data_IF_102837865181
#
_entry.id   IF_102837865181
#
_cell.length_a   1.000
_cell.length_b   1.000
_cell.length_c   1.000
_cell.angle_alpha   90.00
_cell.angle_beta   90.00
_cell.angle_gamma   90.00
#
_symmetry.space_group_name_H-M   'P 1'
#
loop_
_entity.id
_entity.type
_entity.pdbx_description
1 polymer ?
#
# COMPACT_ATOMS: atom_id res chain seq x y z
N UNK A 1 8.63 45.70 24.21
CA UNK A 1 8.47 44.77 22.81
C UNK A 1 8.08 43.33 23.27
N UNK A 2 6.91 43.03 23.25
CA UNK A 2 5.79 41.97 23.22
C UNK A 2 5.83 41.55 22.14
N UNK A 3 6.92 40.41 21.77
CA UNK A 3 6.23 39.39 20.44
C UNK A 3 6.26 38.13 20.18
N UNK A 4 7.32 37.42 21.73
CA UNK A 4 7.65 35.96 21.60
C UNK A 4 7.30 35.29 22.47
N UNK A 5 6.14 35.77 23.59
CA UNK A 5 6.00 35.27 24.49
C UNK A 5 4.09 34.35 24.27
N UNK A 6 3.90 34.43 23.57
CA UNK A 6 2.22 34.42 23.37
C UNK A 6 2.09 33.03 22.16
N UNK A 7 3.27 32.41 21.72
CA UNK A 7 3.25 31.09 20.98
C UNK A 7 3.25 29.50 21.28
N UNK A 8 3.65 29.88 22.69
CA UNK A 8 4.44 28.98 23.71
C UNK A 8 3.69 28.10 24.67
N UNK A 9 2.31 28.48 24.60
CA UNK A 9 1.71 27.83 25.35
C UNK A 9 0.06 27.28 24.88
N UNK A 10 0.06 26.94 23.59
CA UNK A 10 -0.87 26.28 23.09
C UNK A 10 -0.75 24.62 22.94
N UNK A 11 0.64 24.41 23.93
CA UNK A 11 0.61 23.09 23.68
C UNK A 11 1.06 22.44 25.18
N UNK A 12 -0.24 22.05 25.63
CA UNK A 12 -0.15 20.98 26.57
C UNK A 12 -1.38 20.21 26.61
N UNK A 13 -1.79 19.29 27.12
CA UNK A 13 -0.44 17.84 26.91
C UNK A 13 -0.97 16.66 26.52
N UNK A 14 -0.78 15.89 25.00
CA UNK A 14 -0.86 14.44 24.72
C UNK A 14 0.03 14.67 25.50
N UNK A 15 0.24 13.43 26.84
CA UNK A 15 1.09 12.90 27.33
C UNK A 15 1.85 12.20 26.66
N UNK A 16 3.51 12.55 26.02
CA UNK A 16 4.32 11.48 25.50
C UNK A 16 4.30 10.18 26.33
N UNK A 17 3.47 9.09 25.50
CA UNK A 17 3.86 8.36 25.97
C UNK A 17 5.07 8.04 25.38
N UNK A 18 6.54 8.02 26.12
CA UNK A 18 7.58 7.42 26.10
C UNK A 18 7.63 6.51 25.25
N UNK A 19 7.77 6.48 23.66
CA UNK A 19 8.33 5.44 23.09
C UNK A 19 9.74 4.59 23.45
N UNK A 20 10.64 5.14 24.24
CA UNK A 20 11.94 4.93 24.96
C UNK A 20 11.59 3.63 25.99
N UNK A 21 10.67 3.71 26.26
CA UNK A 21 10.15 2.58 27.07
C UNK A 21 9.53 1.11 26.44
N UNK A 22 9.66 0.98 24.84
CA UNK A 22 9.01 -0.20 24.51
C UNK A 22 10.39 -0.38 23.77
N UNK A 23 11.60 0.39 23.45
CA UNK A 23 12.59 -0.38 22.62
C UNK A 23 13.73 -1.15 23.69
N UNK A 24 13.72 -1.20 24.87
CA UNK A 24 14.84 -1.75 25.74
C UNK A 24 13.92 -2.92 26.05
N UNK A 25 12.11 -2.77 26.07
CA UNK A 25 11.41 -4.06 26.55
C UNK A 25 11.90 -5.06 25.00
N UNK A 26 11.63 -4.57 23.60
CA UNK A 26 11.88 -5.23 22.82
C UNK A 26 13.55 -5.64 22.34
N UNK A 27 14.47 -5.09 23.41
CA UNK A 27 15.27 -6.33 22.88
C UNK A 27 15.57 -7.53 23.62
N UNK A 28 14.85 -7.28 24.91
CA UNK A 28 14.95 -8.32 25.88
C UNK A 28 14.30 -9.65 25.48
N UNK A 29 12.87 -9.54 25.07
CA UNK A 29 12.26 -10.64 24.67
C UNK A 29 12.52 -11.28 23.07
N UNK A 30 13.65 -10.65 22.28
CA UNK A 30 13.52 -11.18 20.96
C UNK A 30 14.59 -12.21 20.90
N UNK A 31 15.02 -12.80 21.87
CA UNK A 31 16.09 -13.42 21.39
C UNK A 31 15.46 -15.22 21.21
N UNK A 32 14.27 -15.48 21.09
CA UNK A 32 13.36 -16.64 20.82
C UNK A 32 12.29 -15.99 19.55
N UNK A 33 12.37 -16.62 18.51
CA UNK A 33 11.17 -16.72 17.78
C UNK A 33 11.02 -15.36 16.57
N UNK A 34 10.61 -16.02 15.32
CA UNK A 34 10.80 -14.94 14.11
C UNK A 34 9.06 -14.71 14.49
N UNK A 35 8.68 -13.33 14.72
CA UNK A 35 7.38 -12.55 14.53
C UNK A 35 7.26 -11.29 15.19
N UNK A 36 7.34 -10.21 14.68
CA UNK A 36 6.64 -8.93 15.24
C UNK A 36 8.25 -7.95 14.81
N UNK A 37 7.77 -7.28 14.13
CA UNK A 37 9.00 -6.11 13.70
C UNK A 37 8.12 -4.96 14.91
N UNK A 38 8.97 -3.86 14.55
CA UNK A 38 8.68 -3.04 15.47
C UNK A 38 8.04 -2.11 14.46
N UNK A 39 6.68 -1.66 15.05
CA UNK A 39 5.62 -0.99 14.04
C UNK A 39 5.56 0.64 14.32
N UNK A 40 6.07 1.52 13.42
CA UNK A 40 6.26 2.93 14.06
C UNK A 40 5.55 3.59 13.02
N UNK A 41 4.06 3.23 13.30
CA UNK A 41 3.09 3.16 11.96
C UNK A 41 3.17 5.43 12.17
N UNK A 42 2.58 5.92 10.32
CA UNK A 42 1.82 7.03 10.55
C UNK A 42 0.52 7.06 11.17
N UNK A 43 0.20 8.34 11.77
CA UNK A 43 -0.96 8.41 12.51
C UNK A 43 -2.30 8.01 12.05
N UNK A 44 -3.14 7.46 12.64
CA UNK A 44 -4.38 7.33 12.28
C UNK A 44 -5.08 8.16 12.08
N UNK A 45 -6.07 8.36 10.91
CA UNK A 45 -7.20 9.11 10.91
C UNK A 45 -8.18 8.82 10.50
N UNK A 46 -9.20 9.57 11.49
CA UNK A 46 -10.79 9.63 11.06
C UNK A 46 -10.89 10.89 9.84
N UNK A 47 -11.52 10.43 8.48
CA UNK A 47 -11.54 11.28 7.32
C UNK A 47 -13.10 11.01 6.42
N UNK A 48 -13.90 11.90 7.33
CA UNK A 48 -15.52 11.92 6.86
C UNK A 48 -15.34 12.84 5.55
N UNK A 49 -14.40 13.95 5.11
CA UNK A 49 -14.28 15.17 4.04
C UNK A 49 -13.29 14.82 2.98
N UNK A 50 -13.91 15.19 2.08
CA UNK A 50 -13.00 15.44 0.75
C UNK A 50 -11.67 16.24 1.53
N UNK A 51 -10.01 14.94 1.27
CA UNK A 51 -9.14 15.92 1.12
C UNK A 51 -8.96 16.59 0.10
N UNK A 52 -8.13 18.24 0.42
CA UNK A 52 -7.68 19.40 -0.68
C UNK A 52 -6.70 18.56 -1.63
N UNK A 53 -6.82 18.86 -2.84
CA UNK A 53 -5.47 18.10 -3.57
C UNK A 53 -3.73 18.40 -3.23
N UNK A 54 -3.77 18.86 -2.14
CA UNK A 54 -2.39 19.03 -1.99
C UNK A 54 -2.52 19.31 -0.06
N UNK A 55 -3.20 18.49 0.67
CA UNK A 55 -3.37 18.38 1.91
C UNK A 55 -2.65 17.17 2.68
N UNK A 56 -2.39 16.41 2.26
CA UNK A 56 -1.51 15.11 2.62
C UNK A 56 0.01 15.66 2.75
N UNK A 57 0.67 16.36 3.41
CA UNK A 57 2.16 17.10 3.79
C UNK A 57 2.74 15.95 4.51
N UNK A 58 2.10 14.73 4.91
CA UNK A 58 1.87 13.59 6.23
C UNK A 58 1.73 12.17 6.15
N UNK A 59 2.17 11.34 5.94
CA UNK A 59 1.34 10.30 5.85
C UNK A 59 0.70 9.85 6.60
N UNK A 60 -0.57 9.18 6.60
CA UNK A 60 -1.84 8.78 7.70
C UNK A 60 -1.86 7.14 7.47
N UNK A 61 -2.54 6.55 8.40
CA UNK A 61 -3.38 5.40 7.99
C UNK A 61 -4.51 6.17 8.46
N UNK A 62 -6.04 5.55 7.29
CA UNK A 62 -7.59 5.59 7.64
C UNK A 62 -7.88 3.81 7.19
N UNK A 63 -9.19 4.29 8.25
CA UNK A 63 -10.22 3.17 8.35
C UNK A 63 -11.01 3.14 7.06
N UNK A 64 -10.94 3.73 6.24
CA UNK A 64 -11.53 3.93 4.87
C UNK A 64 -10.66 3.84 3.81
N UNK A 65 -10.79 3.16 2.38
CA UNK A 65 -10.12 2.24 1.21
C UNK A 65 -11.10 2.31 0.39
N UNK A 66 -10.28 2.61 -0.84
CA UNK A 66 -11.01 2.02 -2.03
C UNK A 66 -11.04 0.50 -2.50
N UNK A 67 -12.07 0.11 -3.13
CA UNK A 67 -12.19 -0.89 -2.92
C UNK A 67 -12.42 -1.30 -4.56
N UNK A 68 -12.52 -2.54 -4.97
CA UNK A 68 -12.58 -3.16 -6.28
C UNK A 68 -14.17 -3.65 -6.93
N UNK A 69 -14.42 -3.46 -7.67
CA UNK A 69 -16.10 -3.46 -8.60
C UNK A 69 -16.20 -4.64 -8.47
N UNK A 70 -15.30 -5.97 -8.78
CA UNK A 70 -15.44 -7.30 -8.36
C UNK A 70 -15.76 -7.97 -7.85
N UNK A 71 -14.79 -7.00 -6.54
CA UNK A 71 -14.89 -7.70 -5.12
C UNK A 71 -13.17 -8.35 -5.73
N UNK A 72 -12.65 -8.66 -3.93
CA UNK A 72 -11.33 -9.32 -3.54
C UNK A 72 -11.06 -10.31 -4.51
N UNK A 73 -9.77 -10.74 -5.30
CA UNK A 73 -9.58 -12.07 -5.31
C UNK A 73 -9.11 -12.74 -4.80
N UNK A 74 -9.72 -14.09 -4.70
CA UNK A 74 -8.93 -15.02 -3.16
C UNK A 74 -8.07 -15.61 -3.46
N UNK A 75 -7.30 -15.70 -4.78
CA UNK A 75 -6.48 -16.73 -5.39
C UNK A 75 -5.86 -15.85 -6.88
N UNK A 76 -4.92 -16.69 -7.45
CA UNK A 76 -4.58 -16.32 -9.00
C UNK A 76 -5.48 -16.27 -9.45
N UNK A 77 -6.49 -17.76 -9.54
CA UNK A 77 -7.32 -18.21 -10.18
C UNK A 77 -8.06 -17.17 -10.60
N UNK A 78 -8.82 -16.52 -9.18
CA UNK A 78 -9.88 -15.28 -9.34
C UNK A 78 -9.38 -14.09 -9.89
N UNK A 79 -7.82 -14.12 -9.71
CA UNK A 79 -7.15 -12.78 -10.13
C UNK A 79 -6.87 -12.96 -11.66
N UNK A 80 -6.83 -13.61 -12.55
CA UNK A 80 -6.78 -13.66 -13.58
C UNK A 80 -8.16 -14.05 -14.61
N UNK A 81 -9.00 -14.65 -13.60
CA UNK A 81 -10.49 -14.80 -14.26
C UNK A 81 -10.97 -13.49 -14.37
N UNK A 82 -10.80 -12.57 -13.38
CA UNK A 82 -11.73 -11.41 -12.78
C UNK A 82 -10.89 -9.92 -13.60
N UNK A 83 -10.02 -9.99 -13.05
CA UNK A 83 -9.14 -9.32 -13.76
C UNK A 83 -8.12 -8.46 -14.74
N UNK A 84 -7.37 -9.83 -14.87
CA UNK A 84 -6.36 -9.95 -16.58
C UNK A 84 -7.39 -10.22 -17.81
N UNK A 85 -8.41 -9.31 -17.93
CA UNK A 85 -9.40 -9.85 -18.82
C UNK A 85 -9.02 -8.80 -19.94
N UNK A 86 -8.66 -8.78 -21.48
CA UNK A 86 -9.15 -7.86 -22.29
C UNK A 86 -10.74 -7.24 -22.30
N UNK A 87 -10.61 -6.21 -21.56
CA UNK A 87 -11.78 -5.14 -21.47
C UNK A 87 -12.19 -4.93 -20.01
N UNK A 88 -11.40 -5.55 -18.78
CA UNK A 88 -11.02 -4.90 -17.64
C UNK A 88 -10.00 -4.26 -17.43
N UNK A 89 -7.98 -5.21 -18.05
CA UNK A 89 -7.43 -4.61 -18.05
C UNK A 89 -7.18 -3.88 -19.48
N UNK A 90 -6.88 -2.86 -19.53
CA UNK A 90 -7.09 -2.65 -21.31
C UNK A 90 -5.41 -2.41 -21.39
N UNK A 91 -4.51 -2.54 -20.69
CA UNK A 91 -3.27 -2.99 -21.05
C UNK A 91 -2.29 -4.38 -20.30
N UNK A 92 -1.45 -4.85 -21.18
CA UNK A 92 -0.77 -5.78 -20.52
C UNK A 92 0.04 -5.35 -18.83
N UNK A 93 -0.35 -5.63 -17.71
CA UNK A 93 -0.14 -5.68 -16.61
C UNK A 93 1.62 -5.69 -16.56
N UNK A 94 2.38 -4.88 -15.48
CA UNK A 94 3.63 -5.03 -14.92
C UNK A 94 3.91 -6.76 -13.98
N UNK A 95 4.95 -7.57 -14.40
CA UNK A 95 4.83 -8.36 -13.56
C UNK A 95 6.22 -8.62 -12.98
N UNK A 96 6.89 -9.55 -12.09
CA UNK A 96 7.85 -9.81 -11.54
C UNK A 96 7.52 -11.07 -11.16
N UNK A 97 9.10 -12.61 -11.85
CA UNK A 97 8.86 -13.42 -11.08
C UNK A 97 10.06 -13.76 -10.30
N UNK A 98 10.40 -14.10 -9.13
CA UNK A 98 11.40 -14.58 -8.78
C UNK A 98 12.51 -13.56 -8.70
N UNK A 99 12.02 -12.01 -8.33
CA UNK A 99 12.95 -10.96 -8.64
C UNK A 99 12.98 -10.57 -10.12
N UNK A 100 13.02 -10.84 -11.12
CA UNK A 100 12.92 -10.97 -12.25
C UNK A 100 11.61 -10.45 -13.30
N UNK A 101 11.69 -9.10 -13.95
CA UNK A 101 10.76 -8.60 -14.40
C UNK A 101 10.26 -9.09 -15.83
N UNK A 102 9.28 -9.50 -15.74
CA UNK A 102 9.11 -10.44 -17.26
C UNK A 102 8.46 -9.68 -18.19
N UNK A 103 9.04 -9.01 -19.13
CA UNK A 103 8.16 -8.35 -20.47
C UNK A 103 6.83 -9.49 -20.73
N UNK A 104 5.60 -9.03 -20.89
CA UNK A 104 4.53 -9.54 -21.70
C UNK A 104 3.98 -8.23 -22.59
N UNK A 105 3.57 -8.18 -23.76
CA UNK A 105 2.93 -7.70 -24.60
C UNK A 105 1.13 -8.13 -24.45
N UNK A 106 0.72 -8.86 -23.94
CA UNK A 106 -0.55 -9.24 -23.95
C UNK A 106 -1.02 -10.00 -22.25
N UNK A 107 -2.12 -9.42 -21.90
CA UNK A 107 -2.87 -10.24 -20.88
C UNK A 107 -2.61 -11.96 -20.48
N UNK A 108 -2.86 -12.70 -21.65
CA UNK A 108 -2.78 -13.84 -21.73
C UNK A 108 -1.62 -14.83 -21.79
N UNK A 109 -0.68 -13.80 -22.04
CA UNK A 109 1.06 -14.07 -21.53
C UNK A 109 1.34 -13.97 -20.02
N UNK A 110 0.64 -12.96 -19.55
CA UNK A 110 0.87 -12.39 -17.58
C UNK A 110 -0.01 -13.60 -17.06
N UNK A 111 -0.94 -14.04 -17.72
CA UNK A 111 -1.60 -15.26 -17.19
C UNK A 111 -0.84 -16.31 -17.21
N UNK A 112 -0.42 -17.00 -17.85
CA UNK A 112 0.64 -18.21 -18.46
C UNK A 112 1.72 -17.87 -17.62
N UNK A 113 2.21 -16.68 -17.64
CA UNK A 113 3.49 -16.39 -16.36
C UNK A 113 3.22 -17.09 -15.07
N UNK A 114 1.93 -15.81 -14.38
CA UNK A 114 1.89 -15.87 -13.27
C UNK A 114 1.47 -17.60 -12.92
N UNK A 115 0.42 -18.06 -13.55
CA UNK A 115 -0.05 -19.74 -13.19
C UNK A 115 1.43 -20.41 -13.37
N UNK A 116 2.11 -20.43 -14.06
CA UNK A 116 3.71 -20.80 -14.44
C UNK A 116 4.18 -21.16 -12.88
N UNK A 117 4.28 -19.70 -12.08
CA UNK A 117 5.22 -19.17 -11.48
C UNK A 117 4.51 -19.46 -9.99
N UNK A 118 2.96 -19.31 -10.21
CA UNK A 118 2.11 -20.12 -8.61
C UNK A 118 2.45 -21.77 -8.66
N UNK A 119 2.43 -22.22 -9.68
CA UNK A 119 2.55 -23.61 -9.73
C UNK A 119 4.25 -23.97 -9.88
N UNK A 120 4.78 -23.93 -9.51
CA UNK A 120 6.01 -23.61 -9.59
C UNK A 120 6.63 -23.30 -7.88
N UNK A 121 5.70 -22.62 -7.30
CA UNK A 121 6.25 -22.16 -6.15
C UNK A 121 6.82 -20.79 -6.22
N UNK A 122 7.02 -20.19 -7.12
CA UNK A 122 8.04 -19.25 -6.62
C UNK A 122 7.26 -17.77 -6.75
N UNK A 123 8.02 -16.77 -6.26
CA UNK A 123 7.49 -15.67 -5.39
C UNK A 123 7.19 -14.84 -6.81
N UNK A 124 6.39 -13.91 -6.78
CA UNK A 124 5.77 -13.23 -7.85
C UNK A 124 4.89 -11.81 -7.22
N UNK A 125 4.84 -10.99 -7.97
CA UNK A 125 4.11 -9.45 -7.90
C UNK A 125 3.82 -9.17 -9.43
N UNK A 126 2.13 -8.84 -9.50
CA UNK A 126 1.94 -8.34 -10.87
C UNK A 126 0.92 -6.35 -10.03
N UNK A 127 1.11 -5.47 -10.57
CA UNK A 127 0.37 -4.49 -11.52
C UNK A 127 -0.26 -4.75 -12.38
N UNK A 128 -1.59 -4.84 -12.17
CA UNK A 128 -2.78 -5.08 -13.29
C UNK A 128 -3.88 -3.54 -13.41
N UNK A 129 -4.11 -2.67 -14.18
CA UNK A 129 -4.77 -1.65 -14.37
C UNK A 129 -6.51 -2.40 -14.03
N UNK A 130 -6.85 -1.85 -13.25
CA UNK A 130 -8.49 -2.53 -12.95
C UNK A 130 -9.48 -1.10 -12.34
N UNK A 131 -10.41 -1.37 -12.63
CA UNK A 131 -11.32 -0.24 -11.98
C UNK A 131 -11.68 -0.31 -10.65
N UNK A 132 -11.28 1.04 -9.92
CA UNK A 132 -11.46 1.36 -8.45
C UNK A 132 -12.53 2.41 -8.04
N UNK A 133 -13.43 1.61 -6.86
CA UNK A 133 -14.45 2.50 -5.95
C UNK A 133 -13.67 3.56 -5.33
N UNK A 134 -13.00 4.65 -5.34
CA UNK A 134 -12.33 5.35 -4.44
C UNK A 134 -13.12 5.94 -3.29
N UNK A 135 -12.46 5.92 -2.31
CA UNK A 135 -13.36 6.18 -1.14
C UNK A 135 -13.73 7.95 -1.05
N UNK A 136 -14.81 8.36 -0.50
CA UNK A 136 -15.15 9.82 -0.58
C UNK A 136 -14.58 10.73 -0.14
N UNK A 137 -12.79 10.38 0.64
CA UNK A 137 -12.25 11.63 1.22
C UNK A 137 -10.96 11.74 0.19
N UNK A 138 -11.11 10.59 -1.08
CA UNK A 138 -9.78 10.59 -2.21
C UNK A 138 -10.67 11.97 -2.98
N UNK A 139 -9.43 12.98 -3.15
CA UNK A 139 -9.55 13.95 -4.23
C UNK A 139 -10.09 13.62 -5.46
N UNK A 140 -11.00 13.51 -5.84
CA UNK A 140 -11.88 12.80 -7.07
C UNK A 140 -12.76 13.63 -7.70
N UNK A 141 -13.14 15.13 -6.94
CA UNK A 141 -14.17 16.03 -7.35
C UNK A 141 -14.04 17.42 -7.38
N UNK A 142 -13.85 17.55 -8.00
CA UNK A 142 -14.39 19.36 -9.10
C UNK A 142 -13.33 19.35 -10.31
N UNK A 143 -13.24 18.85 -10.96
CA UNK A 143 -12.14 19.39 -12.33
C UNK A 143 -10.70 18.75 -12.17
N UNK A 144 -10.28 18.04 -11.08
CA UNK A 144 -8.97 17.35 -10.56
C UNK A 144 -9.12 16.18 -11.93
N UNK A 145 -8.33 16.32 -12.61
CA UNK A 145 -8.55 14.68 -13.15
C UNK A 145 -7.87 13.84 -12.53
N UNK A 146 -8.34 12.37 -12.05
CA UNK A 146 -8.07 11.45 -12.38
C UNK A 146 -6.73 11.18 -12.93
N UNK A 147 -5.59 10.97 -12.17
CA UNK A 147 -4.17 10.58 -13.10
C UNK A 147 -4.47 9.56 -13.84
N UNK A 148 -4.52 9.55 -15.21
CA UNK A 148 -4.87 8.41 -16.07
C UNK A 148 -4.15 6.63 -15.89
N UNK A 149 -4.90 6.16 -15.30
CA UNK A 149 -4.20 4.71 -15.59
C UNK A 149 -3.26 4.74 -14.15
N UNK A 150 -3.65 5.16 -12.95
CA UNK A 150 -3.28 5.00 -11.87
C UNK A 150 -3.73 3.74 -10.55
N UNK A 151 -5.14 3.86 -11.16
CA UNK A 151 -6.08 2.60 -10.72
C UNK A 151 -5.53 0.99 -11.13
N UNK A 152 -4.99 1.12 -9.86
CA UNK A 152 -4.35 -0.49 -9.90
C UNK A 152 -4.23 -1.47 -8.62
N UNK A 153 -4.60 -2.85 -9.27
CA UNK A 153 -4.92 -4.22 -8.68
C UNK A 153 -3.70 -3.97 -8.03
N UNK A 154 -2.98 -4.74 -7.19
CA UNK A 154 -1.65 -5.47 -6.95
C UNK A 154 -1.78 -6.66 -6.54
N UNK A 155 -0.97 -7.49 -6.62
CA UNK A 155 -1.61 -8.97 -6.07
C UNK A 155 -0.02 -9.64 -5.61
N UNK A 156 0.37 -10.28 -4.79
CA UNK A 156 1.96 -10.67 -5.12
C UNK A 156 1.72 -12.05 -4.14
N UNK A 157 2.19 -13.13 -4.22
CA UNK A 157 2.69 -14.62 -3.68
C UNK A 157 4.09 -14.27 -3.06
N UNK A 158 4.78 -15.00 -2.14
CA UNK A 158 5.65 -15.15 -1.66
C UNK A 158 6.45 -13.97 -1.31
N UNK A 159 7.76 -13.53 -0.46
CA UNK A 159 8.73 -13.12 -0.06
C UNK A 159 8.63 -11.67 -1.52
N UNK A 160 7.55 -11.28 -1.86
CA UNK A 160 7.89 -10.38 -3.27
C UNK A 160 7.49 -8.81 -2.79
N UNK A 161 7.90 -8.13 -3.58
CA UNK A 161 8.09 -6.50 -3.25
C UNK A 161 8.22 -5.72 -4.54
N UNK A 162 7.66 -4.57 -4.12
CA UNK A 162 7.86 -3.25 -5.32
C UNK A 162 9.17 -2.19 -4.62
N UNK A 163 10.42 -2.22 -5.33
CA UNK A 163 11.82 -1.70 -4.39
C UNK A 163 11.63 -0.22 -4.14
N UNK A 164 12.20 0.51 -3.61
CA UNK A 164 11.65 1.79 -3.18
C UNK A 164 11.25 2.68 -4.80
N UNK A 165 10.61 3.53 -4.62
CA UNK A 165 10.44 4.20 -5.86
C UNK A 165 9.76 5.58 -5.48
N UNK A 166 9.27 6.57 -6.29
CA UNK A 166 8.24 7.48 -6.17
C UNK A 166 7.69 7.78 -7.03
N UNK A 167 6.26 7.78 -6.69
CA UNK A 167 4.93 7.76 -7.61
C UNK A 167 4.71 8.83 -8.58
N UNK A 168 4.94 8.30 -9.88
CA UNK A 168 5.09 9.70 -11.09
C UNK A 168 4.63 9.29 -12.26
N UNK A 169 4.06 10.47 -12.61
CA UNK A 169 3.10 9.93 -13.78
C UNK A 169 3.75 10.83 -15.08
N UNK A 170 3.31 10.83 -16.18
CA UNK A 170 3.96 11.27 -17.29
C UNK A 170 2.79 11.30 -18.18
N UNK A 171 1.97 12.31 -18.90
CA UNK A 171 1.02 12.44 -20.13
C UNK A 171 2.13 12.67 -21.38
N UNK A 172 1.48 12.15 -22.18
CA UNK A 172 2.45 12.36 -23.46
C UNK A 172 2.37 13.59 -24.13
N UNK A 173 4.24 14.16 -23.64
CA UNK A 173 4.65 15.74 -24.31
C UNK A 173 4.73 16.40 -23.45
N UNK A 174 4.60 16.09 -21.72
CA UNK A 174 4.45 16.55 -20.59
C UNK A 174 5.50 15.79 -19.88
N UNK A 175 6.10 17.05 -18.70
CA UNK A 175 7.34 16.22 -18.02
C UNK A 175 6.75 15.53 -16.77
N UNK A 176 7.81 14.25 -16.52
CA UNK A 176 7.07 13.77 -15.10
C UNK A 176 6.50 14.76 -13.81
N UNK A 177 5.60 14.17 -13.47
CA UNK A 177 4.82 14.87 -12.13
C UNK A 177 4.87 13.65 -11.14
N UNK A 178 5.11 13.96 -9.79
CA UNK A 178 4.73 13.59 -8.46
C UNK A 178 3.54 13.24 -8.37
N UNK A 179 2.94 12.58 -7.89
CA UNK A 179 1.52 11.87 -7.62
C UNK A 179 0.98 11.74 -6.47
N UNK A 180 -0.16 11.91 -5.78
CA UNK A 180 -0.30 11.52 -4.70
C UNK A 180 -1.10 10.08 -4.38
N UNK A 181 -0.49 9.65 -3.74
CA UNK A 181 -1.29 7.72 -3.31
C UNK A 181 -1.96 6.97 -2.12
N UNK A 182 -2.65 6.49 -2.36
CA UNK A 182 -3.38 5.80 -1.05
C UNK A 182 -2.82 4.30 -1.77
N UNK A 183 -2.70 3.37 -0.37
CA UNK A 183 -2.85 1.94 -0.71
C UNK A 183 -4.22 1.69 0.10
N UNK A 184 -4.64 0.70 -0.31
CA UNK A 184 -6.05 0.10 0.53
C UNK A 184 -5.64 -1.51 0.27
N UNK A 185 -5.40 -2.42 1.51
CA UNK A 185 -5.22 -3.74 1.44
C UNK A 185 -6.26 -4.44 1.73
N UNK A 186 -6.84 -5.07 0.64
CA UNK A 186 -8.00 -6.31 0.76
C UNK A 186 -7.99 -7.31 1.51
N UNK A 187 -6.61 -7.83 1.23
CA UNK A 187 -6.50 -9.37 2.01
C UNK A 187 -4.95 -9.31 1.99
N UNK A 188 -4.22 -10.22 2.40
CA UNK A 188 -2.63 -10.49 2.51
C UNK A 188 -2.23 -9.47 3.91
N UNK A 189 -0.96 -9.71 3.71
CA UNK A 189 -0.12 -8.40 4.29
C UNK A 189 1.22 -8.00 3.57
N UNK A 190 1.43 -6.63 4.15
CA UNK A 190 2.25 -5.98 3.25
C UNK A 190 2.68 -5.02 4.25
N UNK A 191 4.52 -5.30 4.25
CA UNK A 191 5.69 -4.31 4.65
C UNK A 191 5.57 -3.04 3.84
N UNK A 192 5.75 -2.21 4.90
CA UNK A 192 5.93 -0.67 4.22
C UNK A 192 6.66 -0.09 4.89
N UNK A 193 7.81 0.82 3.67
CA UNK A 193 8.80 1.82 4.02
C UNK A 193 8.32 3.11 3.75
N UNK A 194 8.47 3.97 4.38
CA UNK A 194 7.98 5.60 3.62
C UNK A 194 9.19 6.53 4.08
N UNK A 195 9.77 7.13 3.43
CA UNK A 195 10.62 7.74 3.42
C UNK A 195 10.33 9.03 3.03
N UNK A 196 11.17 10.38 3.84
CA UNK A 196 10.71 11.59 3.48
C UNK A 196 11.99 12.10 2.48
N UNK A 197 11.25 13.15 1.13
CA UNK A 197 11.93 13.78 0.37
C UNK A 197 13.09 14.31 0.76
N UNK A 198 13.41 14.02 1.71
CA UNK A 198 15.18 14.66 2.10
C UNK A 198 16.43 13.95 2.27
N UNK A 199 17.36 14.53 2.31
CA UNK A 199 18.76 14.30 1.91
C UNK A 199 19.14 13.23 2.84
N UNK A 200 18.60 12.82 4.03
CA UNK A 200 18.55 12.28 5.14
C UNK A 200 17.95 10.43 4.39
N UNK A 201 16.57 11.14 4.12
CA UNK A 201 15.47 10.20 3.49
C UNK A 201 16.37 9.12 2.09
N UNK A 202 16.86 10.16 1.74
CA UNK A 202 17.45 9.77 0.41
C UNK A 202 19.09 9.07 0.57
N UNK A 203 19.71 9.20 1.33
CA UNK A 203 20.59 8.37 2.01
C UNK A 203 20.62 6.82 2.64
N UNK A 204 19.25 6.96 3.00
CA UNK A 204 18.94 5.58 3.55
C UNK A 204 18.06 4.91 2.43
N UNK A 205 17.51 5.93 1.28
CA UNK A 205 16.59 4.71 0.55
C UNK A 205 18.01 4.28 -0.25
N UNK A 206 18.93 4.83 -0.22
CA UNK A 206 20.10 4.20 -1.69
C UNK A 206 20.99 2.76 -0.36
N UNK A 207 20.64 3.15 0.61
CA UNK A 207 21.71 1.84 1.67
C UNK A 207 20.64 0.61 1.30
N UNK A 208 19.28 1.03 0.88
CA UNK A 208 18.43 -0.15 0.75
C UNK A 208 18.63 -0.31 -1.12
N UNK A 209 19.54 -0.21 -1.69
CA UNK A 209 19.72 -0.20 -3.06
C UNK A 209 18.22 0.55 -3.83
N UNK A 210 17.87 1.46 -3.40
CA UNK A 210 16.82 2.61 -4.05
C UNK A 210 18.32 3.48 -4.83
N UNK A 211 18.77 3.31 -5.27
CA UNK A 211 19.78 4.45 -5.77
C UNK A 211 19.63 5.37 -6.78
N UNK A 212 19.04 6.52 -6.84
CA UNK A 212 18.27 7.88 -7.63
C UNK A 212 16.99 7.37 -7.90
N UNK A 213 16.13 6.92 -6.82
CA UNK A 213 14.73 6.50 -6.80
C UNK A 213 14.23 8.13 -6.56
N UNK A 214 14.97 9.05 -5.93
CA UNK A 214 14.37 10.53 -5.98
C UNK A 214 14.57 11.55 -7.00
N UNK A 215 15.55 11.21 -7.95
CA UNK A 215 16.23 11.81 -9.27
C UNK A 215 15.02 11.83 -10.29
N UNK A 216 14.74 12.82 -11.48
CA UNK A 216 13.66 12.44 -12.34
C UNK A 216 14.09 11.05 -13.21
N UNK A 217 15.39 9.98 -13.21
CA UNK A 217 15.93 9.31 -13.82
C UNK A 217 15.66 7.85 -13.62
N UNK A 218 15.04 8.13 -11.79
CA UNK A 218 14.87 6.65 -11.25
C UNK A 218 14.97 5.70 -11.66
N UNK A 219 16.10 5.21 -11.52
CA UNK A 219 16.78 3.67 -12.02
C UNK A 219 16.05 2.79 -11.77
N UNK A 220 15.40 2.07 -12.78
CA UNK A 220 15.04 1.01 -12.94
C UNK A 220 15.57 -0.86 -12.02
N UNK A 221 16.49 -0.25 -11.58
CA UNK A 221 17.12 -1.43 -10.29
C UNK A 221 16.71 -0.82 -9.25
N UNK A 222 16.37 0.32 -8.60
CA UNK A 222 15.38 0.74 -7.58
C UNK A 222 14.08 0.25 -7.35
N UNK A 223 13.38 -0.07 -8.20
CA UNK A 223 12.51 -0.78 -8.06
C UNK A 223 12.42 -2.70 -7.96
N UNK A 224 13.55 -2.90 -8.10
CA UNK A 224 14.17 -4.21 -8.37
C UNK A 224 14.50 -4.59 -7.10
N UNK A 225 15.37 -3.80 -6.29
CA UNK A 225 16.00 -4.18 -4.64
C UNK A 225 14.40 -4.66 -3.67
N UNK A 226 14.77 -6.01 -3.45
CA UNK A 226 13.97 -6.62 -2.62
C UNK A 226 14.05 -6.01 -1.35
N UNK A 227 13.16 -5.53 -0.45
CA UNK A 227 13.71 -5.28 1.26
C UNK A 227 13.71 -6.27 1.72
N UNK A 228 14.43 -6.45 3.05
CA UNK A 228 14.61 -7.34 3.98
C UNK A 228 13.02 -7.39 3.97
N UNK A 229 12.82 -8.57 4.87
CA UNK A 229 11.31 -9.28 4.91
C UNK A 229 11.38 -8.54 7.07
N UNK A 230 13.04 -8.57 7.00
CA UNK A 230 12.97 -8.10 8.68
C UNK A 230 13.83 -7.19 8.61
N UNK A 231 13.97 -5.39 8.82
CA UNK A 231 14.48 -4.90 8.77
C UNK A 231 15.33 -4.68 10.33
N UNK A 232 16.97 -4.61 10.32
CA UNK A 232 17.56 -4.79 11.59
C UNK A 232 17.47 -3.20 12.56
N UNK A 233 17.22 -3.81 13.76
CA UNK A 233 17.22 -2.66 14.21
C UNK A 233 17.97 -1.30 13.73
N UNK A 234 18.71 -1.68 13.42
CA UNK A 234 19.62 -0.18 13.01
C UNK A 234 19.04 0.21 12.16
N UNK A 235 18.75 -0.37 11.34
CA UNK A 235 18.32 0.17 10.00
C UNK A 235 16.92 1.11 10.54
N UNK A 236 16.05 1.27 11.40
CA UNK A 236 14.73 1.19 11.62
C UNK A 236 14.96 2.14 12.65
N UNK A 237 16.25 2.55 13.66
CA UNK A 237 16.70 3.98 14.00
C UNK A 237 16.41 5.01 13.08
N UNK A 238 17.65 4.44 11.82
CA UNK A 238 17.67 5.36 10.89
C UNK A 238 16.72 5.82 9.95
N UNK A 239 15.81 4.85 9.96
CA UNK A 239 14.58 5.35 8.67
C UNK A 239 13.48 6.01 10.17
N UNK A 240 13.80 6.49 11.16
CA UNK A 240 13.25 7.16 12.50
C UNK A 240 13.34 8.41 12.51
N UNK A 241 15.00 8.63 12.62
CA UNK A 241 15.82 9.35 12.49
C UNK A 241 15.60 10.80 11.33
N UNK A 242 15.43 9.83 10.00
CA UNK A 242 15.24 10.42 8.68
C UNK A 242 14.20 11.16 8.29
N UNK A 243 12.85 10.56 9.75
CA UNK A 243 11.81 11.21 9.62
C UNK A 243 10.98 10.75 8.87
N UNK A 244 11.42 9.25 8.45
CA UNK A 244 10.17 7.83 7.79
C UNK A 244 9.86 7.32 8.96
N UNK A 245 8.75 6.24 8.08
CA UNK A 245 7.99 4.99 9.04
C UNK A 245 8.24 3.80 8.11
N UNK A 246 8.20 2.91 9.36
CA UNK A 246 8.31 1.38 9.02
C UNK A 246 7.13 1.20 9.73
N UNK A 247 6.19 0.31 8.44
CA UNK A 247 4.96 -0.38 9.16
C UNK A 247 4.68 -1.82 8.43
N UNK A 248 3.60 -2.55 8.77
CA UNK A 248 3.31 -3.71 8.82
C UNK A 248 1.78 -3.83 8.67
N UNK A 249 1.46 -3.95 7.57
CA UNK A 249 -0.37 -3.63 7.52
C UNK A 249 -0.95 -5.30 7.13
N UNK A 250 -1.92 -5.78 8.00
CA UNK A 250 -2.73 -6.78 7.56
C UNK A 250 -4.07 -6.73 7.19
N UNK A 251 -4.41 -7.37 6.01
CA UNK A 251 -5.50 -7.09 5.37
C UNK A 251 -6.71 -7.28 6.87
N UNK A 252 -7.78 -6.28 7.21
CA UNK A 252 -9.20 -7.20 7.97
C UNK A 252 -9.22 -8.62 7.83
N UNK A 253 -9.20 -9.48 8.10
CA UNK A 253 -9.42 -10.95 8.05
C UNK A 253 -11.06 -10.85 8.44
N UNK A 254 -11.70 -11.36 7.07
CA UNK A 254 -13.37 -11.16 7.49
C UNK A 254 -13.44 -12.01 7.97
N UNK A 255 -13.76 -11.94 9.47
CA UNK A 255 -14.28 -13.01 10.59
C UNK A 255 -15.33 -13.33 9.96
N UNK A 256 -15.84 -13.94 9.17
CA UNK A 256 -17.12 -15.11 8.91
C UNK A 256 -18.55 -14.11 8.81
N UNK A 257 -18.97 -14.12 7.75
CA UNK A 257 -20.50 -13.55 7.89
C UNK A 257 -21.24 -14.01 8.72
N UNK A 258 -21.13 -12.87 9.85
CA UNK A 258 -22.60 -12.92 11.23
C UNK A 258 -23.93 -13.21 9.76
N UNK A 259 -24.02 -14.45 9.68
CA UNK A 259 -25.14 -14.71 9.11
C UNK A 259 -26.60 -13.92 9.87
N UNK A 260 -27.12 -12.77 9.34
CA UNK A 260 -28.16 -12.22 9.93
C UNK A 260 -29.40 -13.62 10.03
N UNK A 261 -29.02 -14.14 10.98
CA UNK A 261 -30.24 -15.24 11.57
C UNK A 261 -31.69 -14.07 11.88
N UNK A 262 -32.73 -14.44 11.45
CA UNK A 262 -33.54 -14.38 11.57
C UNK A 262 -34.63 -13.01 11.09
N UNK A 263 -35.48 -13.35 9.57
CA UNK A 263 -37.07 -13.30 9.53
C UNK A 263 -37.41 -13.94 8.06
N UNK A 264 -37.47 -15.53 8.53
CA UNK A 264 -38.77 -16.00 7.56
C UNK A 264 -40.10 -15.77 8.38
N UNK A 265 -40.39 -15.14 7.91
CA UNK A 265 -42.08 -15.05 7.57
C UNK A 265 -42.18 -15.72 6.42
N UNK A 266 -42.35 -16.97 7.27
CA UNK A 266 -43.75 -18.13 7.16
C UNK A 266 -45.18 -17.86 6.84
N UNK A 267 -45.46 -17.34 5.75
CA UNK A 267 -47.18 -17.05 5.71
C UNK A 267 -47.69 -17.94 5.35
N UNK A 268 -48.49 -18.55 5.63
CA UNK A 268 -49.44 -20.45 4.88
C UNK A 268 -49.73 -20.28 3.89
N UNK A 269 -50.13 -22.04 3.28
CA UNK A 269 -50.57 -21.98 2.32
C UNK A 269 -52.18 -21.90 2.32
N UNK A 270 -52.92 -21.44 1.93
CA UNK A 270 -54.57 -21.33 1.96
C UNK A 270 -54.98 -21.87 0.31
N UNK A 271 -54.62 -23.46 0.04
CA UNK A 271 -55.41 -23.78 -0.86
C UNK A 271 -56.37 -24.62 -0.10
N UNK A 272 -58.01 -23.82 -0.71
CA UNK A 272 -59.12 -25.10 -0.94
C UNK A 272 -60.15 -23.36 -1.41
N UNK A 273 -60.79 -24.32 -2.52
CA UNK A 273 -61.96 -24.53 -3.27
C UNK A 273 -62.48 -22.96 -4.54
#
# INVERSE_FOLDING_TARGET
>A
MTAASDLLEACLPLRRRSYATTAEAYRQAYTDVATTLPLFPPPMRHIDRPLPPHSATAPFLCTSGGRLERGTPDDVDELLAGYLVSGVSPAAPNIDVGGETVEVSSNGQARRALAAASAEGKSYWAACRAPVEHPSWWPVRAGAKAVPGFEHLICGEGASGIGMHRDRYREAEEPDRLVSTYLSLSRGRKHVLLLPPTDEGAAVAQQLGGEGCDDASGRASSQRACFPLLPSPDLLERVLAAGGFWFDLEAPTSAGGEALEGEEESEEEGEER
#
